data_IF_485180364495
#
_entry.id   IF_485180364495
#
_cell.length_a   1.000
_cell.length_b   1.000
_cell.length_c   1.000
_cell.angle_alpha   90.00
_cell.angle_beta   90.00
_cell.angle_gamma   90.00
#
_symmetry.space_group_name_H-M   'P 1'
#
loop_
_entity.id
_entity.type
_entity.pdbx_description
1 polymer ?
#
# COMPACT_ATOMS: atom_id res chain seq x y z
N UNK A 1 38.43 -18.58 -2.04
CA UNK A 1 37.89 -17.18 -1.33
C UNK A 1 37.04 -17.89 0.12
N UNK A 2 37.27 -17.60 1.10
CA UNK A 2 36.40 -17.83 2.14
C UNK A 2 34.91 -17.35 1.60
N UNK A 3 33.71 -18.14 1.86
CA UNK A 3 32.19 -17.40 2.18
C UNK A 3 31.91 -16.55 3.03
N UNK A 4 31.47 -15.95 2.00
CA UNK A 4 30.93 -14.67 3.34
C UNK A 4 29.93 -15.65 4.14
N UNK A 5 29.93 -14.98 5.46
CA UNK A 5 29.06 -15.31 5.99
C UNK A 5 27.51 -14.86 5.69
N UNK A 6 26.84 -15.89 6.14
CA UNK A 6 25.38 -15.13 5.86
C UNK A 6 24.26 -14.69 6.74
N UNK A 7 24.02 -13.46 6.32
CA UNK A 7 22.92 -13.01 7.95
C UNK A 7 21.90 -12.99 7.87
N UNK A 8 21.04 -13.56 6.94
CA UNK A 8 19.71 -13.85 6.78
C UNK A 8 19.46 -14.90 5.97
N UNK A 9 18.67 -16.18 6.23
CA UNK A 9 18.57 -16.77 4.90
C UNK A 9 20.33 -17.17 4.62
N UNK A 10 20.00 -17.61 3.08
CA UNK A 10 21.08 -17.70 2.48
C UNK A 10 21.65 -16.14 1.99
N UNK A 11 21.11 -15.18 2.08
CA UNK A 11 21.93 -13.54 1.72
C UNK A 11 22.99 -13.21 2.78
N UNK A 12 24.42 -13.07 2.17
CA UNK A 12 25.18 -12.13 2.87
C UNK A 12 24.80 -10.78 2.95
N UNK A 13 25.59 -10.00 3.69
CA UNK A 13 25.45 -8.79 4.05
C UNK A 13 24.82 -7.55 2.80
N UNK A 14 25.82 -7.89 1.75
CA UNK A 14 25.55 -7.00 0.51
C UNK A 14 24.45 -7.63 -0.44
N UNK A 15 24.21 -8.79 -0.30
CA UNK A 15 23.02 -9.21 -1.21
C UNK A 15 21.59 -9.03 -0.56
N UNK A 16 21.78 -8.96 0.91
CA UNK A 16 20.73 -8.47 1.13
C UNK A 16 20.06 -7.05 1.39
N UNK A 17 21.10 -6.32 1.20
CA UNK A 17 21.34 -4.93 1.22
C UNK A 17 20.83 -4.98 -0.61
N UNK A 18 21.10 -4.84 -1.35
CA UNK A 18 21.09 -4.76 -2.42
C UNK A 18 19.56 -5.80 -2.95
N UNK A 19 18.87 -6.27 -2.04
CA UNK A 19 17.85 -7.13 -2.02
C UNK A 19 16.62 -6.08 -1.79
N UNK A 20 17.03 -5.26 -1.19
CA UNK A 20 15.95 -4.09 -0.15
C UNK A 20 16.51 -2.85 -0.98
N UNK A 21 17.10 -3.08 -1.96
CA UNK A 21 17.19 -1.45 -2.64
C UNK A 21 17.17 -1.49 -4.04
N UNK A 22 15.57 -1.30 -4.28
CA UNK A 22 14.91 -1.60 -5.77
C UNK A 22 15.02 -1.09 -6.59
N UNK A 23 16.11 0.26 -6.84
CA UNK A 23 16.85 0.52 -7.48
C UNK A 23 17.89 -0.09 -8.70
N UNK A 24 18.65 -1.21 -8.13
CA UNK A 24 19.25 -2.18 -8.01
C UNK A 24 18.52 -2.81 -9.29
N UNK A 25 17.07 -3.50 -9.15
CA UNK A 25 16.64 -4.29 -9.92
C UNK A 25 15.55 -3.74 -10.71
N UNK A 26 15.42 -2.17 -10.68
CA UNK A 26 14.62 -0.84 -11.62
C UNK A 26 15.17 -0.10 -12.28
N UNK A 27 16.07 -0.91 -13.50
CA UNK A 27 17.25 0.68 -13.97
C UNK A 27 16.34 2.03 -14.21
N UNK A 28 15.15 1.72 -14.82
CA UNK A 28 13.85 2.50 -15.23
C UNK A 28 13.14 3.95 -14.17
N UNK A 29 13.72 3.31 -13.07
CA UNK A 29 12.89 3.84 -11.51
C UNK A 29 13.05 6.06 -11.81
N UNK A 30 13.90 6.35 -12.06
CA UNK A 30 13.90 7.56 -12.44
C UNK A 30 12.67 8.76 -13.42
N UNK A 31 12.75 7.67 -15.18
CA UNK A 31 11.65 7.55 -15.61
C UNK A 31 10.83 7.45 -15.39
N UNK A 32 9.85 6.35 -14.37
CA UNK A 32 9.13 6.28 -13.89
C UNK A 32 7.93 7.08 -12.93
N UNK A 33 9.18 7.55 -11.96
CA UNK A 33 8.96 8.64 -10.92
C UNK A 33 8.23 10.00 -11.70
N UNK A 34 9.55 10.30 -12.95
CA UNK A 34 8.66 11.82 -13.53
C UNK A 34 7.76 11.47 -14.49
N UNK A 35 7.39 10.12 -15.21
CA UNK A 35 5.98 10.12 -15.50
C UNK A 35 5.26 9.98 -14.20
N UNK A 36 5.12 9.35 -13.58
CA UNK A 36 4.15 9.52 -12.25
C UNK A 36 3.63 10.80 -12.01
N UNK A 37 4.82 11.63 -11.87
CA UNK A 37 4.49 13.69 -11.59
C UNK A 37 3.93 13.93 -12.55
N UNK A 38 4.31 14.01 -13.48
CA UNK A 38 3.59 14.27 -14.77
C UNK A 38 2.12 14.02 -14.85
N UNK A 39 2.27 12.83 -14.77
CA UNK A 39 0.50 11.87 -14.82
C UNK A 39 -0.08 12.28 -13.57
N UNK A 40 0.39 12.76 -12.30
CA UNK A 40 -0.17 13.50 -11.23
C UNK A 40 -0.92 14.79 -12.11
N UNK A 41 0.20 15.46 -12.00
CA UNK A 41 -0.03 16.89 -12.62
C UNK A 41 -1.57 17.50 -13.69
N UNK A 42 -1.61 16.39 -14.82
CA UNK A 42 -2.58 15.90 -15.96
C UNK A 42 -3.57 15.46 -14.53
N UNK A 43 -4.30 14.67 -14.03
CA UNK A 43 -4.85 14.17 -13.42
C UNK A 43 -5.26 15.50 -12.82
N UNK A 44 -4.80 16.12 -11.77
CA UNK A 44 -5.56 17.33 -11.02
C UNK A 44 -5.85 18.58 -11.97
N UNK A 45 -5.15 18.58 -12.88
CA UNK A 45 -5.45 19.41 -14.27
C UNK A 45 -7.05 19.32 -14.62
N UNK A 46 -7.36 17.54 -15.28
CA UNK A 46 -8.73 17.46 -15.34
C UNK A 46 -10.02 16.63 -14.49
N UNK A 47 -9.32 16.39 -13.53
CA UNK A 47 -10.28 15.40 -12.50
C UNK A 47 -10.47 16.41 -11.25
N UNK A 48 -11.91 16.72 -10.69
CA UNK A 48 -11.94 17.28 -9.73
C UNK A 48 -11.11 16.54 -8.54
N UNK A 49 -10.34 17.13 -7.84
CA UNK A 49 -9.69 16.75 -6.49
C UNK A 49 -9.74 17.77 -5.22
N UNK A 50 -9.61 17.19 -4.48
CA UNK A 50 -9.35 17.98 -3.00
C UNK A 50 -8.96 17.55 -1.91
N UNK A 51 -8.34 18.20 -0.96
CA UNK A 51 -7.84 17.61 0.69
C UNK A 51 -8.95 17.66 1.59
N UNK A 52 -8.71 16.68 2.30
CA UNK A 52 -9.44 16.83 3.42
C UNK A 52 -8.47 16.63 4.67
N UNK A 53 -8.24 16.72 6.25
CA UNK A 53 -7.74 16.06 7.25
C UNK A 53 -8.30 15.80 7.79
N UNK A 54 -7.34 14.37 8.38
CA UNK A 54 -7.86 13.06 9.34
C UNK A 54 -7.68 13.65 10.77
N UNK A 55 -6.66 13.86 11.20
CA UNK A 55 -5.84 14.34 12.11
C UNK A 55 -5.26 15.60 12.22
N UNK A 56 -4.25 16.19 13.55
CA UNK A 56 -4.48 17.49 13.87
C UNK A 56 -2.81 17.46 13.39
N UNK A 57 -1.95 16.41 12.80
CA UNK A 57 -0.25 16.51 12.46
C UNK A 57 -0.48 17.39 11.30
N UNK A 58 0.99 17.64 10.92
CA UNK A 58 1.25 18.17 9.85
C UNK A 58 1.07 17.74 8.50
N UNK A 59 0.83 16.02 8.71
CA UNK A 59 0.38 15.30 7.23
C UNK A 59 -0.26 14.32 7.25
N UNK A 60 -0.84 14.62 8.36
CA UNK A 60 -2.26 13.95 8.34
C UNK A 60 -3.55 14.35 7.45
N UNK A 61 -3.73 14.23 6.23
CA UNK A 61 -4.76 14.92 5.53
C UNK A 61 -4.69 13.42 4.36
N UNK A 62 -5.52 13.38 3.79
CA UNK A 62 -6.00 12.67 2.49
C UNK A 62 -5.80 13.89 1.32
N UNK A 63 -5.40 13.82 0.28
CA UNK A 63 -5.77 13.87 -1.48
C UNK A 63 -7.12 12.72 -1.74
N UNK A 64 -8.19 13.41 -2.43
CA UNK A 64 -9.35 12.73 -2.80
C UNK A 64 -9.62 13.43 -3.95
N UNK A 65 -10.00 11.82 -5.05
CA UNK A 65 -10.32 12.28 -6.96
C UNK A 65 -11.63 11.75 -6.69
N UNK A 66 -12.61 12.19 -6.89
CA UNK A 66 -13.69 11.84 -6.58
C UNK A 66 -14.27 10.38 -7.67
N UNK A 67 -14.78 10.08 -7.80
CA UNK A 67 -15.57 9.18 -8.89
C UNK A 67 -16.61 9.80 -9.75
N UNK A 68 -16.71 9.86 -10.65
CA UNK A 68 -17.20 10.58 -12.20
C UNK A 68 -18.37 10.36 -11.97
N UNK A 69 -18.90 8.88 -12.26
CA UNK A 69 -20.14 8.69 -11.66
C UNK A 69 -20.19 7.52 -11.03
N UNK A 70 -21.19 7.39 -9.56
CA UNK A 70 -21.53 6.67 -8.62
C UNK A 70 -22.86 5.59 -9.84
N UNK A 71 -22.11 3.90 -10.01
CA UNK A 71 -23.36 3.23 -9.73
C UNK A 71 -24.70 3.47 -9.87
N UNK A 72 -24.57 3.82 -8.87
CA UNK A 72 -26.10 4.39 -7.96
C UNK A 72 -25.63 5.32 -6.55
N UNK A 73 -26.43 6.14 -7.29
CA UNK A 73 -26.27 7.63 -6.37
C UNK A 73 -26.62 7.85 -5.12
N UNK A 74 -27.57 6.88 -4.65
CA UNK A 74 -28.02 6.54 -3.36
C UNK A 74 -27.48 5.85 -2.24
N UNK A 75 -25.93 4.92 -2.83
CA UNK A 75 -25.49 4.46 -1.98
C UNK A 75 -23.98 4.54 -1.73
N UNK A 76 -23.49 6.18 -2.27
CA UNK A 76 -22.43 6.37 -2.17
C UNK A 76 -21.44 5.27 -3.22
N UNK A 77 -20.33 5.63 -4.00
CA UNK A 77 -18.97 5.12 -4.10
C UNK A 77 -18.23 4.65 -3.37
N UNK A 78 -17.94 3.21 -3.74
CA UNK A 78 -16.49 2.47 -3.03
C UNK A 78 -15.27 3.92 -2.62
N UNK A 79 -14.24 3.66 -1.79
CA UNK A 79 -13.52 4.21 -1.53
C UNK A 79 -12.39 3.48 -1.36
N UNK A 80 -11.39 3.72 -2.82
CA UNK A 80 -10.27 2.65 -2.82
C UNK A 80 -9.12 3.93 -1.68
N UNK A 81 -8.51 2.99 -0.78
CA UNK A 81 -7.87 4.15 -0.04
C UNK A 81 -6.34 3.55 -0.40
N UNK A 82 -5.49 4.65 -0.90
CA UNK A 82 -3.92 4.11 -1.09
C UNK A 82 -3.06 4.41 0.03
N UNK A 83 -2.31 3.89 0.28
CA UNK A 83 -1.02 4.12 0.91
C UNK A 83 0.49 4.00 0.15
N UNK A 84 0.86 5.21 -0.23
CA UNK A 84 1.98 4.73 -1.18
C UNK A 84 3.35 4.59 -0.19
N UNK A 85 4.29 3.77 -1.29
CA UNK A 85 5.58 3.50 -0.84
C UNK A 85 6.22 4.82 -0.98
N UNK A 86 7.94 4.41 -0.75
CA UNK A 86 8.97 5.38 -0.62
C UNK A 86 10.05 4.85 0.42
N UNK A 87 9.97 3.49 1.27
CA UNK A 87 11.23 3.12 2.09
C UNK A 87 10.54 3.87 3.29
N UNK A 88 9.56 4.08 3.94
CA UNK A 88 8.83 4.89 5.00
C UNK A 88 9.56 6.46 5.22
N UNK A 89 10.15 6.38 3.76
CA UNK A 89 10.99 8.53 3.85
C UNK A 89 9.90 8.79 3.03
N UNK A 90 10.14 10.51 3.10
CA UNK A 90 9.42 11.50 2.89
C UNK A 90 9.48 11.59 0.85
N UNK A 91 8.24 11.59 0.47
CA UNK A 91 8.18 11.70 -0.87
C UNK A 91 7.81 13.38 -1.55
N UNK A 92 8.71 13.36 -2.04
CA UNK A 92 8.81 15.39 -2.15
C UNK A 92 7.73 15.93 -2.99
N UNK A 93 7.54 14.72 -4.32
CA UNK A 93 6.87 14.95 -5.50
C UNK A 93 5.09 15.22 -5.22
N UNK A 94 4.98 14.12 -3.73
CA UNK A 94 3.43 14.03 -3.88
C UNK A 94 2.33 13.37 -4.62
N UNK A 95 3.47 12.47 -5.76
CA UNK A 95 2.87 11.55 -6.77
C UNK A 95 2.10 9.92 -6.64
N UNK A 96 0.98 10.69 -5.66
CA UNK A 96 0.16 9.30 -5.46
C UNK A 96 -1.11 9.76 -5.88
N UNK A 97 -1.26 9.95 -6.88
CA UNK A 97 -2.99 10.35 -7.47
C UNK A 97 -2.74 9.55 -8.79
N UNK A 98 -1.29 9.23 -9.52
CA UNK A 98 -1.21 8.76 -11.05
C UNK A 98 -1.99 7.52 -11.38
N UNK A 99 -3.04 6.73 -11.49
CA UNK A 99 -3.96 5.81 -11.38
C UNK A 99 -5.32 5.99 -10.83
N UNK A 100 -5.68 7.30 -10.61
CA UNK A 100 -7.18 7.61 -9.89
C UNK A 100 -8.02 8.13 -11.48
N UNK A 101 -7.52 8.10 -12.79
CA UNK A 101 -8.67 8.42 -13.35
C UNK A 101 -9.40 6.71 -13.88
N UNK A 102 -8.40 6.12 -13.85
CA UNK A 102 -9.02 4.64 -13.79
C UNK A 102 -9.72 4.13 -12.56
N UNK A 103 -9.03 4.41 -11.44
CA UNK A 103 -10.42 3.72 -10.29
C UNK A 103 -11.83 4.68 -10.40
N UNK A 104 -11.65 6.44 -10.81
CA UNK A 104 -12.78 7.13 -10.80
C UNK A 104 -13.59 7.40 -11.90
N UNK A 105 -13.27 6.75 -12.82
CA UNK A 105 -13.62 6.45 -14.39
C UNK A 105 -14.32 4.87 -13.96
N UNK A 106 -13.99 4.01 -13.21
CA UNK A 106 -14.52 3.08 -12.80
C UNK A 106 -15.95 3.13 -11.91
N UNK A 107 -16.04 4.37 -11.16
CA UNK A 107 -16.39 4.97 -10.04
C UNK A 107 -16.40 4.46 -8.71
N UNK A 108 -15.17 4.57 -8.38
CA UNK A 108 -14.76 3.96 -7.48
C UNK A 108 -13.82 5.90 -7.01
N UNK A 109 -13.94 6.35 -5.72
CA UNK A 109 -13.02 7.49 -5.09
C UNK A 109 -12.02 6.67 -5.04
N UNK A 110 -10.71 7.37 -5.49
CA UNK A 110 -9.22 7.29 -5.10
C UNK A 110 -9.09 8.15 -3.97
N UNK A 111 -8.44 7.69 -2.75
CA UNK A 111 -8.50 8.24 -1.34
C UNK A 111 -6.74 8.16 -1.37
N UNK A 112 -5.61 8.54 -1.31
CA UNK A 112 -4.09 9.36 -1.26
C UNK A 112 -4.18 9.90 -0.02
N UNK A 113 -3.51 8.80 0.83
CA UNK A 113 -2.95 9.17 2.16
C UNK A 113 -2.14 9.76 2.17
N UNK A 114 -2.00 11.00 3.00
CA UNK A 114 -0.62 11.78 3.21
C UNK A 114 -0.26 11.22 4.93
N UNK A 115 0.90 11.31 5.11
CA UNK A 115 1.50 11.00 6.85
C UNK A 115 2.85 11.29 6.99
N UNK A 116 3.25 10.99 8.58
CA UNK A 116 4.38 11.33 8.66
C UNK A 116 5.53 10.30 8.48
N UNK A 117 6.74 10.77 7.87
CA UNK A 117 7.72 9.67 7.31
C UNK A 117 8.55 9.77 8.11
N UNK A 118 9.72 8.76 7.83
CA UNK A 118 11.24 8.46 8.83
C UNK A 118 12.11 9.29 8.31
N UNK A 119 12.44 10.66 8.50
CA UNK A 119 13.47 11.56 8.41
C UNK A 119 14.08 11.41 9.13
N UNK A 120 15.30 11.02 9.70
CA UNK A 120 16.14 11.31 10.32
C UNK A 120 17.10 11.99 10.37
N UNK A 121 17.82 13.23 10.73
CA UNK A 121 17.89 13.70 12.14
C UNK A 121 16.56 15.04 12.46
N UNK A 122 15.55 14.92 11.04
CA UNK A 122 14.83 16.63 11.06
C UNK A 122 13.38 16.27 11.87
N UNK A 123 13.16 14.82 11.82
CA UNK A 123 11.63 14.61 12.73
C UNK A 123 12.01 13.51 13.43
N UNK A 124 11.59 13.32 14.46
CA UNK A 124 11.66 11.98 15.37
C UNK A 124 10.63 11.09 15.09
N UNK A 125 9.78 11.23 13.46
CA UNK A 125 8.97 10.05 13.90
C UNK A 125 9.02 8.92 13.73
N UNK A 126 8.66 7.85 14.22
CA UNK A 126 8.65 6.01 14.34
C UNK A 126 8.07 5.89 13.41
N UNK A 127 7.97 4.47 13.08
CA UNK A 127 7.46 3.50 12.46
C UNK A 127 5.78 3.62 13.31
N UNK A 128 5.32 3.41 14.85
CA UNK A 128 4.73 3.40 15.25
C UNK A 128 3.28 4.72 15.16
N UNK A 129 4.43 5.86 15.24
CA UNK A 129 3.63 7.33 14.78
C UNK A 129 3.23 6.86 13.56
N UNK A 130 3.34 6.49 12.26
CA UNK A 130 3.21 6.33 11.24
C UNK A 130 1.70 5.65 11.32
N UNK A 131 2.35 4.77 11.77
CA UNK A 131 0.81 3.70 11.36
C UNK A 131 -0.27 4.16 12.41
N UNK A 132 0.22 4.78 13.34
CA UNK A 132 -1.15 5.67 14.33
C UNK A 132 -2.25 6.30 13.40
N UNK A 133 -1.34 7.32 13.49
CA UNK A 133 -1.62 8.33 12.10
C UNK A 133 -2.53 7.40 10.45
N UNK A 134 -2.18 6.67 9.90
CA UNK A 134 -3.06 5.87 9.08
C UNK A 134 -4.04 4.68 9.61
N UNK A 135 -4.27 4.41 10.80
CA UNK A 135 -5.11 3.88 11.79
C UNK A 135 -6.52 4.86 12.03
N UNK A 136 -6.45 5.83 11.96
CA UNK A 136 -6.65 7.46 12.50
C UNK A 136 -7.05 7.64 11.07
N UNK A 137 -6.45 7.69 9.79
CA UNK A 137 -7.19 8.04 8.41
C UNK A 137 -8.38 6.94 8.14
N UNK A 138 -7.69 5.64 8.50
CA UNK A 138 -8.90 4.16 8.31
C UNK A 138 -10.00 4.75 8.90
N UNK A 139 -9.87 5.11 10.55
CA UNK A 139 -11.70 5.37 11.27
C UNK A 139 -11.95 6.68 10.92
N UNK A 140 -10.91 7.52 10.34
CA UNK A 140 -11.90 8.90 9.88
C UNK A 140 -12.47 8.54 8.22
N UNK A 141 -12.36 7.76 7.83
CA UNK A 141 -12.69 7.32 6.53
C UNK A 141 -14.46 6.31 6.98
N UNK A 142 -14.43 5.42 7.73
CA UNK A 142 -15.43 4.60 8.64
C UNK A 142 -16.32 5.93 8.83
N UNK A 143 -16.15 7.49 9.55
CA UNK A 143 -17.01 8.30 10.17
C UNK A 143 -17.70 9.58 8.53
N UNK A 144 -16.43 9.39 7.88
CA UNK A 144 -16.71 10.93 7.07
C UNK A 144 -17.21 10.53 5.46
N UNK A 145 -16.52 9.46 4.97
CA UNK A 145 -16.67 9.09 3.46
C UNK A 145 -18.07 9.41 2.79
N UNK A 146 -19.18 9.59 3.57
CA UNK A 146 -20.58 9.90 3.29
C UNK A 146 -20.33 11.49 2.83
N UNK A 147 -19.54 12.21 3.20
CA UNK A 147 -19.46 13.47 3.82
C UNK A 147 -18.71 14.27 1.72
N UNK A 148 -18.37 13.34 0.94
CA UNK A 148 -17.63 13.31 -0.01
C UNK A 148 -18.22 12.41 -0.82
N UNK A 149 -19.58 11.92 -0.47
CA UNK A 149 -19.95 10.75 -1.48
C UNK A 149 -19.60 9.29 -1.56
N UNK A 150 -19.05 8.94 -1.12
CA UNK A 150 -18.40 7.78 -0.44
C UNK A 150 -18.88 6.79 0.53
N UNK A 151 -19.17 5.66 0.27
CA UNK A 151 -19.72 4.27 1.02
C UNK A 151 -19.15 3.96 2.19
N UNK A 152 -19.25 4.70 3.34
CA UNK A 152 -18.81 4.04 4.69
C UNK A 152 -18.16 2.70 5.01
N UNK A 153 -19.13 1.73 4.50
CA UNK A 153 -19.22 0.36 4.60
C UNK A 153 -18.26 -0.37 3.30
N UNK A 154 -17.94 0.53 2.31
CA UNK A 154 -16.94 0.19 0.76
C UNK A 154 -15.92 0.52 0.88
N UNK A 155 -15.01 0.63 1.95
CA UNK A 155 -13.71 0.79 2.18
C UNK A 155 -13.16 -0.05 1.82
N UNK A 156 -11.79 -0.08 1.04
CA UNK A 156 -10.76 -0.50 0.73
C UNK A 156 -9.38 0.23 0.62
N UNK A 157 -8.36 -1.08 0.53
CA UNK A 157 -7.29 -0.35 0.90
C UNK A 157 -5.98 -1.00 -0.27
N UNK A 158 -5.24 -0.10 -0.77
CA UNK A 158 -4.12 -0.79 -1.19
C UNK A 158 -3.13 -0.17 -1.35
N UNK A 159 -1.86 -0.37 -0.94
CA UNK A 159 -0.53 -0.39 -1.01
C UNK A 159 0.52 -0.28 -1.55
N UNK A 160 1.83 0.57 -1.77
CA UNK A 160 3.08 -0.23 -2.62
C UNK A 160 4.43 -0.21 -1.54
N UNK A 161 5.12 -1.49 -1.81
CA UNK A 161 5.71 -1.20 -1.38
C UNK A 161 5.97 -1.18 0.34
N UNK A 162 6.88 -0.46 0.63
CA UNK A 162 6.55 0.23 2.27
C UNK A 162 4.61 0.22 2.78
N UNK A 163 4.39 1.27 1.44
CA UNK A 163 2.99 1.82 1.68
C UNK A 163 2.22 0.05 1.89
N UNK A 164 2.57 -1.06 1.17
CA UNK A 164 1.91 -2.71 1.33
C UNK A 164 2.25 -3.11 2.34
N UNK A 165 3.59 -3.19 3.36
CA UNK A 165 3.90 -3.24 4.32
C UNK A 165 2.46 -2.97 5.75
N UNK A 166 2.84 -1.33 5.32
CA UNK A 166 1.39 -0.54 5.87
C UNK A 166 0.16 -0.79 5.86
N UNK A 167 -0.22 -1.17 4.83
CA UNK A 167 -1.22 -1.58 4.41
C UNK A 167 -1.87 -3.06 4.78
N UNK A 168 -0.87 -3.74 5.20
CA UNK A 168 -0.85 -5.18 5.87
C UNK A 168 -0.95 -5.10 6.95
N UNK A 169 -0.22 -4.38 7.69
CA UNK A 169 -0.58 -3.64 9.01
C UNK A 169 -1.99 -3.31 9.45
N UNK A 170 -2.63 -2.22 8.88
CA UNK A 170 -4.15 -1.70 8.46
C UNK A 170 -4.94 -3.00 7.94
N UNK A 171 -4.98 -4.31 7.43
CA UNK A 171 -5.50 -5.11 7.67
C UNK A 171 -5.53 -6.45 8.53
N UNK A 172 -4.44 -6.25 9.72
CA UNK A 172 -4.28 -6.91 10.51
C UNK A 172 -4.47 -6.10 11.65
N UNK A 173 -5.08 -4.81 11.65
CA UNK A 173 -5.28 -4.19 12.87
C UNK A 173 -6.52 -4.71 14.15
N UNK A 174 -6.93 -4.94 14.83
CA UNK A 174 -8.16 -5.13 15.76
C UNK A 174 -8.57 -3.59 15.94
N UNK A 175 -9.64 -3.10 14.79
CA UNK A 175 -10.35 -1.93 14.46
C UNK A 175 -11.22 -1.42 15.83
N UNK A 176 -11.73 -2.72 16.49
CA UNK A 176 -12.33 -2.38 17.81
C UNK A 176 -11.71 -1.69 18.80
N UNK A 177 -10.51 -1.70 19.09
CA UNK A 177 -9.72 -0.54 19.61
C UNK A 177 -9.32 0.67 19.43
N UNK A 178 -10.19 1.73 18.30
CA UNK A 178 -9.84 2.18 17.13
C UNK A 178 -10.98 3.22 16.99
N UNK A 179 -12.06 2.70 17.60
CA UNK A 179 -13.48 3.19 17.94
C UNK A 179 -14.09 3.27 16.20
N UNK A 180 -13.76 2.05 15.27
CA UNK A 180 -14.18 1.58 14.40
C UNK A 180 -14.67 -0.09 13.94
N UNK A 181 -15.70 0.08 13.14
CA UNK A 181 -16.14 -1.51 12.96
C UNK A 181 -14.75 -2.34 13.19
N UNK A 182 -14.47 -3.86 13.50
CA UNK A 182 -13.75 -4.90 13.23
C UNK A 182 -13.56 -5.50 11.59
N UNK A 183 -14.89 -4.60 10.92
CA UNK A 183 -14.62 -5.14 9.14
C UNK A 183 -14.98 -3.45 8.27
N UNK A 184 -14.33 -2.73 9.46
CA UNK A 184 -14.34 -1.27 8.34
C UNK A 184 -13.54 -1.82 6.97
N UNK A 185 -12.57 -1.84 6.99
CA UNK A 185 -11.96 -2.42 5.33
C UNK A 185 -12.58 -3.68 5.04
N UNK A 186 -12.96 -3.80 3.88
CA UNK A 186 -13.95 -4.69 3.12
C UNK A 186 -12.60 -5.75 1.94
N UNK A 187 -11.77 -5.22 1.55
CA UNK A 187 -10.87 -5.94 0.96
C UNK A 187 -9.13 -5.36 0.80
N UNK A 188 -8.28 -5.67 0.77
CA UNK A 188 -6.73 -5.03 0.67
C UNK A 188 -6.13 -5.92 -0.35
N UNK A 189 -5.42 -4.66 -1.05
CA UNK A 189 -4.34 -5.27 -2.00
C UNK A 189 -3.16 -4.79 -1.38
N UNK A 190 -2.08 -5.76 -1.38
CA UNK A 190 -0.65 -5.84 -1.19
C UNK A 190 0.17 -5.93 -2.45
N UNK A 191 1.05 -4.35 -2.67
CA UNK A 191 1.66 -4.99 -3.84
C UNK A 191 3.05 -4.76 -3.66
N UNK A 192 3.85 -5.76 -3.67
CA UNK A 192 5.48 -5.73 -3.51
C UNK A 192 5.97 -5.64 -2.13
N UNK A 193 5.24 -5.63 -1.11
CA UNK A 193 5.25 -5.46 0.39
C UNK A 193 6.48 -6.49 0.90
N UNK A 194 6.69 -5.78 2.04
CA UNK A 194 7.34 -6.85 3.30
C UNK A 194 6.38 -7.39 4.31
N UNK A 195 6.28 -8.16 4.91
CA UNK A 195 4.85 -8.49 5.93
C UNK A 195 6.02 -9.25 7.16
N UNK A 196 7.17 -9.76 6.61
CA UNK A 196 8.02 -9.87 7.85
C UNK A 196 9.38 -8.58 7.83
N UNK A 197 9.54 -8.28 9.15
CA UNK A 197 10.53 -7.14 9.26
C UNK A 197 11.74 -7.35 9.61
N UNK A 198 12.02 -8.62 10.21
CA UNK A 198 13.00 -9.24 10.22
C UNK A 198 14.21 -8.81 9.43
N UNK A 199 14.38 -9.27 8.14
CA UNK A 199 14.98 -9.44 7.23
C UNK A 199 15.41 -7.69 7.04
N UNK A 200 14.26 -6.79 7.25
CA UNK A 200 14.63 -5.33 6.88
C UNK A 200 15.69 -4.58 8.04
N UNK A 201 14.98 -5.37 9.15
CA UNK A 201 15.89 -4.98 10.25
C UNK A 201 17.66 -5.21 10.27
N UNK A 202 17.65 -6.52 9.21
CA UNK A 202 19.52 -6.91 9.16
C UNK A 202 19.98 -5.80 8.08
N UNK A 203 18.98 -5.67 7.30
CA UNK A 203 19.67 -4.95 5.66
C UNK A 203 20.61 -3.16 6.07
N UNK A 204 20.70 -2.55 4.87
CA UNK A 204 21.34 -1.26 5.45
C UNK A 204 19.82 -0.96 5.48
N UNK A 205 18.41 -0.43 5.47
CA UNK A 205 17.28 0.28 6.31
C UNK A 205 17.50 0.19 7.22
N UNK A 206 18.27 -0.82 8.52
CA UNK A 206 18.14 -0.48 9.98
C UNK A 206 19.22 0.64 10.14
N UNK A 207 19.58 1.42 9.59
CA UNK A 207 20.25 2.64 9.62
C UNK A 207 19.38 3.58 9.81
N UNK A 208 17.71 3.76 9.64
CA UNK A 208 16.67 4.38 9.63
C UNK A 208 15.43 3.94 10.26
N UNK A 209 15.54 2.48 10.17
CA UNK A 209 14.12 1.80 10.95
C UNK A 209 14.30 1.52 11.99
N UNK A 210 14.44 2.08 13.19
CA UNK A 210 14.26 1.15 14.62
C UNK A 210 13.36 1.01 14.99
N UNK A 211 13.36 -0.76 15.31
CA UNK A 211 11.97 -1.12 16.10
C UNK A 211 12.62 -2.27 17.44
N UNK A 212 11.44 -2.04 18.41
CA UNK A 212 12.06 -2.90 18.99
C UNK A 212 12.06 -4.43 19.10
N UNK A 213 11.79 -5.18 19.92
CA UNK A 213 11.07 -6.43 19.70
C UNK A 213 9.79 -6.67 19.29
N UNK A 214 9.37 -6.22 20.13
CA UNK A 214 7.41 -6.28 20.14
C UNK A 214 6.80 -4.94 19.27
N UNK A 215 8.04 -4.41 18.71
CA UNK A 215 7.36 -3.64 17.91
C UNK A 215 7.56 -4.23 15.64
N UNK A 216 8.54 -5.03 16.03
CA UNK A 216 8.92 -5.92 15.21
C UNK A 216 8.33 -6.74 14.73
N UNK A 217 7.76 -7.71 16.10
CA UNK A 217 6.43 -8.59 16.21
C UNK A 217 5.20 -7.65 15.51
N UNK A 218 4.68 -6.54 16.42
CA UNK A 218 3.20 -6.57 15.75
C UNK A 218 3.62 -5.76 14.70
N UNK A 219 4.21 -5.28 14.04
CA UNK A 219 4.35 -4.81 12.98
C UNK A 219 4.39 -5.81 11.45
N UNK A 220 4.87 -7.04 11.72
CA UNK A 220 5.38 -8.19 11.22
C UNK A 220 3.88 -8.59 11.02
N UNK A 221 2.96 -8.31 9.68
CA UNK A 221 2.09 -8.73 9.26
C UNK A 221 1.54 -10.24 9.26
N UNK A 222 2.74 -11.03 9.17
CA UNK A 222 2.44 -11.96 8.79
C UNK A 222 2.68 -13.40 10.03
N UNK A 223 2.40 -12.69 11.38
CA UNK A 223 2.48 -13.19 12.61
C UNK A 223 0.93 -13.36 13.13
N UNK A 224 0.50 -12.02 12.62
CA UNK A 224 -1.14 -11.88 12.89
C UNK A 224 -2.56 -12.04 12.16
N UNK A 225 -2.41 -12.73 11.13
CA UNK A 225 -3.43 -13.23 10.33
C UNK A 225 -4.27 -13.56 10.48
N UNK A 226 -4.74 -14.09 12.08
CA UNK A 226 -5.73 -14.47 12.70
C UNK A 226 -6.77 -13.07 12.89
N UNK A 227 -6.06 -11.96 12.96
CA UNK A 227 -6.78 -10.81 12.92
C UNK A 227 -7.44 -10.05 11.65
N UNK A 228 -7.13 -11.02 10.52
CA UNK A 228 -7.75 -10.11 9.13
C UNK A 228 -9.07 -10.66 9.10
N UNK A 229 -9.99 -9.99 8.85
CA UNK A 229 -11.55 -9.89 8.80
C UNK A 229 -11.79 -9.83 7.38
N UNK A 230 -11.04 -9.86 6.19
CA UNK A 230 -11.62 -9.36 4.93
C UNK A 230 -10.59 -10.12 3.73
N UNK A 231 -11.07 -10.36 2.62
CA UNK A 231 -10.28 -10.67 1.27
C UNK A 231 -8.68 -9.76 0.96
N UNK A 232 -7.93 -10.63 0.97
CA UNK A 232 -6.74 -9.94 0.59
C UNK A 232 -6.30 -10.33 -0.87
N UNK A 233 -5.69 -9.45 -1.56
CA UNK A 233 -4.84 -9.40 -2.90
C UNK A 233 -3.24 -9.13 -2.42
N UNK A 234 -2.59 -10.60 -2.72
CA UNK A 234 -0.64 -10.08 -2.28
C UNK A 234 -0.55 -9.72 -4.06
N UNK A 235 0.23 -9.14 -4.35
CA UNK A 235 0.43 -8.59 -5.89
C UNK A 235 1.83 -8.07 -5.32
N UNK A 236 3.08 -8.88 -6.97
CA UNK A 236 4.38 -8.41 -6.65
C UNK A 236 4.85 -9.10 -8.79
N UNK A 237 6.12 -8.25 -8.54
CA UNK A 237 6.61 -8.57 -9.93
C UNK A 237 7.35 -9.38 -10.32
N UNK A 238 7.26 -10.10 -11.38
CA UNK A 238 8.61 -11.40 -11.51
C UNK A 238 10.08 -10.73 -11.89
N UNK A 239 9.88 -9.76 -11.59
CA UNK A 239 11.60 -9.16 -12.27
C UNK A 239 11.74 -8.46 -10.81
N UNK A 240 10.81 -8.21 -9.65
CA UNK A 240 11.80 -8.11 -8.39
C UNK A 240 12.71 -8.54 -7.80
N UNK A 241 13.54 -8.10 -7.14
CA UNK A 241 14.43 -8.92 -6.64
C UNK A 241 14.20 -9.93 -5.22
N UNK A 242 14.42 -11.03 -5.58
CA UNK A 242 14.17 -12.47 -4.91
C UNK A 242 13.85 -12.09 -3.48
N UNK A 243 14.39 -11.74 -2.34
CA UNK A 243 13.46 -10.82 -1.50
C UNK A 243 11.75 -10.17 -1.31
N UNK A 244 12.23 -9.45 -2.34
CA UNK A 244 10.32 -9.02 -2.45
C UNK A 244 9.58 -10.04 -2.62
N UNK A 245 9.83 -10.70 -3.55
CA UNK A 245 9.31 -12.13 -4.69
C UNK A 245 9.14 -13.06 -3.35
N UNK A 246 10.06 -13.16 -2.07
CA UNK A 246 10.12 -14.52 -1.16
C UNK A 246 9.42 -13.68 -0.11
N UNK A 247 8.71 -12.97 -0.18
CA UNK A 247 7.84 -12.01 0.69
C UNK A 247 6.54 -11.97 0.73
N UNK A 248 6.06 -11.63 -1.02
CA UNK A 248 5.02 -12.16 -1.23
C UNK A 248 4.72 -13.34 -1.05
N UNK A 249 5.42 -14.27 -1.63
CA UNK A 249 5.22 -15.84 -1.70
C UNK A 249 4.75 -16.42 -0.57
N UNK A 250 5.78 -15.98 0.31
CA UNK A 250 5.57 -16.65 2.08
C UNK A 250 4.03 -15.93 2.73
N UNK A 251 3.56 -14.79 2.46
CA UNK A 251 2.12 -13.97 3.05
C UNK A 251 1.16 -14.72 2.21
N UNK A 252 1.36 -14.82 0.88
CA UNK A 252 0.42 -15.78 0.25
C UNK A 252 0.19 -17.29 0.90
N UNK A 253 1.26 -17.55 1.02
CA UNK A 253 1.71 -18.97 1.39
C UNK A 253 0.61 -19.40 2.59
N UNK A 254 1.00 -18.15 3.68
CA UNK A 254 0.78 -18.36 5.10
C UNK A 254 -0.60 -17.57 5.44
N UNK A 255 -1.08 -16.86 4.59
CA UNK A 255 -2.38 -16.74 4.08
C UNK A 255 -3.20 -17.47 3.96
N UNK A 256 -3.25 -18.88 2.74
CA UNK A 256 -3.78 -19.68 2.47
C UNK A 256 -4.21 -21.00 3.29
N UNK A 257 -2.56 -21.01 3.89
CA UNK A 257 -2.50 -21.95 5.22
C UNK A 257 -3.58 -21.58 6.28
N UNK A 258 -3.73 -20.27 6.76
CA UNK A 258 -5.14 -20.04 7.39
C UNK A 258 -6.57 -19.83 7.06
N UNK A 259 -6.72 -20.63 5.69
CA UNK A 259 -8.31 -20.41 4.65
C UNK A 259 -8.33 -19.38 4.98
N UNK A 260 -7.54 -17.95 4.90
CA UNK A 260 -7.89 -16.77 4.55
C UNK A 260 -8.39 -16.33 3.40
N UNK A 261 -9.27 -15.55 2.68
CA UNK A 261 -9.68 -15.39 1.36
C UNK A 261 -8.55 -14.58 0.85
N UNK A 262 -7.54 -15.18 0.48
CA UNK A 262 -6.59 -14.59 -0.53
C UNK A 262 -6.03 -15.50 -2.15
N UNK A 263 -5.26 -13.87 -2.85
CA UNK A 263 -5.02 -14.55 -3.83
C UNK A 263 -3.65 -13.88 -4.02
N UNK A 264 -3.08 -14.66 -4.74
CA UNK A 264 -1.61 -14.56 -5.04
C UNK A 264 -1.73 -14.09 -6.85
N UNK A 265 -0.80 -13.03 -6.92
CA UNK A 265 -1.13 -12.40 -8.06
C UNK A 265 0.41 -11.89 -8.65
N UNK A 266 0.80 -12.23 -9.69
CA UNK A 266 2.32 -12.81 -9.72
C UNK A 266 1.90 -11.15 -11.24
N UNK A 267 2.81 -10.23 -11.11
CA UNK A 267 2.63 -9.33 -12.56
C UNK A 267 3.95 -9.84 -13.28
N UNK A 268 3.37 -10.75 -14.39
CA UNK A 268 4.65 -11.34 -14.92
C UNK A 268 5.63 -9.95 -15.70
N UNK A 269 6.73 -9.72 -16.30
CA UNK A 269 7.52 -9.18 -16.81
C UNK A 269 7.75 -7.91 -15.97
N UNK A 270 6.91 -7.43 -15.06
CA UNK A 270 7.01 -5.85 -14.24
C UNK A 270 8.07 -6.20 -13.11
N UNK A 271 8.67 -4.89 -13.33
CA UNK A 271 9.89 -4.44 -11.71
C UNK A 271 8.72 -4.23 -10.52
N UNK A 272 9.44 -3.78 -9.57
CA UNK A 272 8.99 -3.10 -8.08
C UNK A 272 7.83 -1.58 -8.62
N UNK A 273 8.25 -1.11 -9.50
CA UNK A 273 7.88 -0.03 -10.12
C UNK A 273 6.82 -0.01 -11.22
N UNK A 274 6.77 -0.48 -11.77
CA UNK A 274 6.56 -1.06 -13.18
C UNK A 274 4.79 -1.55 -12.06
N UNK A 275 4.90 -2.72 -11.54
CA UNK A 275 3.76 -3.12 -10.63
C UNK A 275 2.63 -2.85 -10.51
N UNK A 276 2.31 -1.26 -9.48
CA UNK A 276 1.78 -1.00 -8.87
C UNK A 276 1.13 0.21 -10.09
N UNK A 277 2.29 0.53 -11.00
CA UNK A 277 2.11 1.60 -12.29
C UNK A 277 1.02 0.72 -13.53
N UNK A 278 1.02 -0.52 -13.33
CA UNK A 278 0.03 -0.90 -13.99
C UNK A 278 -1.70 -0.78 -13.69
N UNK A 279 -1.98 -0.21 -12.28
CA UNK A 279 -3.47 0.21 -12.26
C UNK A 279 -3.77 1.81 -13.01
N UNK A 280 -2.81 2.04 -13.98
CA UNK A 280 -2.89 3.22 -14.95
C UNK A 280 -3.88 2.24 -16.38
N UNK A 281 -3.90 1.31 -16.58
CA UNK A 281 -4.18 0.85 -17.39
C UNK A 281 -5.39 -0.37 -17.33
N UNK A 282 -6.81 -0.09 -17.36
CA UNK A 282 -7.74 -0.13 -16.78
C UNK A 282 -7.47 -1.96 -16.91
N UNK A 283 -7.00 -2.26 -17.77
CA UNK A 283 -7.25 -3.49 -18.77
C UNK A 283 -6.00 -4.60 -17.87
N UNK A 284 -5.59 -4.19 -17.50
CA UNK A 284 -4.34 -4.49 -16.49
C UNK A 284 -4.95 -6.26 -15.54
N UNK A 285 -4.09 -7.15 -15.61
CA UNK A 285 -4.27 -7.81 -14.57
C UNK A 285 -4.37 -7.38 -13.10
N UNK A 286 -3.51 -6.38 -12.25
CA UNK A 286 -3.77 -5.67 -11.25
C UNK A 286 -4.88 -4.96 -10.96
N UNK A 287 -5.01 -3.84 -12.40
CA UNK A 287 -6.25 -2.62 -12.18
C UNK A 287 -7.61 -3.86 -12.38
N UNK A 288 -8.05 -4.93 -13.05
CA UNK A 288 -8.91 -5.67 -13.58
C UNK A 288 -9.12 -6.55 -11.69
N UNK A 289 -8.03 -6.86 -10.82
CA UNK A 289 -8.41 -7.59 -9.87
C UNK A 289 -8.69 -6.43 -8.42
N UNK A 290 -8.44 -5.32 -8.82
CA UNK A 290 -8.57 -4.35 -7.62
C UNK A 290 -9.91 -3.86 -7.76
N UNK A 291 -10.49 -3.92 -9.00
CA UNK A 291 -11.67 -2.97 -9.37
C UNK A 291 -13.17 -4.25 -9.16
N UNK A 292 -12.40 -5.89 -9.38
CA UNK A 292 -13.78 -6.81 -9.21
C UNK A 292 -14.01 -7.24 -7.75
N UNK A 293 -12.31 -6.96 -6.81
CA UNK A 293 -12.14 -6.76 -5.91
C UNK A 293 -13.48 -6.08 -4.47
N UNK A 294 -13.76 -4.38 -5.15
CA UNK A 294 -14.35 -3.68 -4.79
C UNK A 294 -15.41 -3.57 -5.09
N UNK A 295 -16.19 -4.55 -5.98
CA UNK A 295 -17.34 -4.83 -6.42
C UNK A 295 -17.76 -4.03 -7.47
N UNK A 296 -16.45 -3.47 -8.52
CA UNK A 296 -16.87 -2.87 -9.72
C UNK A 296 -16.65 -3.82 -10.97
N UNK A 297 -17.05 -3.91 -11.46
CA UNK A 297 -16.60 -4.95 -13.26
C UNK A 297 -15.15 -3.53 -14.07
N UNK A 298 -14.35 -4.01 -14.31
CA UNK A 298 -13.61 -3.64 -15.30
C UNK A 298 -14.65 -3.03 -16.53
N UNK A 299 -14.25 -1.85 -17.04
CA UNK A 299 -14.84 -1.38 -18.26
C UNK A 299 -15.14 -2.43 -19.32
N UNK A 300 -16.17 -2.60 -20.01
CA UNK A 300 -16.23 -3.60 -21.33
C UNK A 300 -15.61 -2.38 -22.33
N UNK A 301 -14.29 -3.04 -23.04
CA UNK A 301 -14.00 -2.09 -24.43
C UNK A 301 -14.90 -2.07 -25.09
#
# INVERSE_FOLDING_TARGET
MADEPKVYLDYTQKELDDAFEQTVWAPNFEELRNKNKARCADIRARFEHFERRYGEGPHETVEIVPAKQSPKASEGAPVLFFVHGGRWRPQPDNAFVYFADTVANAGAHLVAARFSTLDPPKVPTRMPDMIAELRRAVAWLGTNAASFGGDPKRIHVIGHSSGAHLTSVLLTTDWTRFGAPADVLKSGTCVSGMYELRPVLLSARSAYVKLTPEEEDEFSAIRHLDRLRCPITVAYGSKESPEFQRQGRSFAAALRARGAPAKELILDGLNHFEGIRSMIEPQSPLARQVLSQIGLASASS
#
